data_IF_905820812675
#
_entry.id   IF_905820812675
#
_cell.length_a   1.000
_cell.length_b   1.000
_cell.length_c   1.000
_cell.angle_alpha   90.00
_cell.angle_beta   90.00
_cell.angle_gamma   90.00
#
_symmetry.space_group_name_H-M   'P 1'
#
loop_
_entity.id
_entity.type
_entity.pdbx_description
1 polymer ?
#
# COMPACT_ATOMS: atom_id res chain seq x y z
N UNK A 1 18.39 29.90 -9.57
CA UNK A 1 17.58 29.84 -8.03
C UNK A 1 17.65 31.17 -7.87
N UNK A 2 16.52 31.94 -7.39
CA UNK A 2 15.14 32.42 -6.37
C UNK A 2 14.79 32.02 -5.22
N UNK A 3 14.90 32.76 -4.19
CA UNK A 3 13.75 32.60 -3.25
C UNK A 3 12.77 33.82 -2.66
N UNK A 4 11.40 33.29 -2.61
CA UNK A 4 10.61 34.05 -1.66
C UNK A 4 10.29 33.67 -0.19
N UNK A 5 10.11 34.62 0.39
CA UNK A 5 9.76 34.04 1.71
C UNK A 5 8.03 35.20 2.05
N UNK A 6 7.32 34.34 2.30
CA UNK A 6 5.89 35.43 3.16
C UNK A 6 6.26 34.55 4.34
N UNK A 7 6.26 36.12 5.31
CA UNK A 7 6.14 36.09 6.47
C UNK A 7 5.03 35.76 7.40
N UNK A 8 3.80 36.19 6.75
CA UNK A 8 2.61 35.95 7.05
C UNK A 8 1.72 34.23 7.37
N UNK A 9 2.51 33.44 6.09
CA UNK A 9 2.13 32.10 6.03
C UNK A 9 3.32 31.71 6.66
N UNK A 10 4.49 31.61 6.42
CA UNK A 10 5.43 30.95 6.59
C UNK A 10 6.35 30.08 5.45
N UNK A 11 5.90 30.82 4.35
CA UNK A 11 5.93 30.13 2.85
C UNK A 11 7.14 30.31 2.07
N UNK A 12 8.31 29.33 1.90
CA UNK A 12 9.19 29.45 1.60
C UNK A 12 8.86 29.08 -0.14
N UNK A 13 8.74 30.24 -1.17
CA UNK A 13 8.84 29.46 -2.56
C UNK A 13 10.07 29.56 -3.16
N UNK A 14 10.46 28.57 -3.86
CA UNK A 14 11.78 28.27 -4.67
C UNK A 14 11.68 28.49 -6.22
N UNK A 15 12.07 29.57 -6.63
CA UNK A 15 11.99 29.67 -7.99
C UNK A 15 12.87 29.76 -8.83
N UNK A 16 12.98 28.46 -9.95
CA UNK A 16 14.16 28.25 -10.91
C UNK A 16 13.51 28.01 -12.26
N UNK A 17 14.73 28.16 -12.91
CA UNK A 17 14.38 27.73 -14.48
C UNK A 17 15.67 26.49 -14.62
N UNK A 18 16.51 26.55 -13.33
CA UNK A 18 17.71 25.10 -13.96
C UNK A 18 16.97 24.15 -14.07
N UNK A 19 17.28 23.23 -14.62
CA UNK A 19 16.78 21.79 -15.41
C UNK A 19 16.90 21.02 -13.66
N UNK A 20 17.58 21.08 -12.78
CA UNK A 20 18.24 20.18 -11.19
C UNK A 20 18.58 21.86 -10.33
N UNK A 21 17.44 21.15 -9.81
CA UNK A 21 17.80 21.78 -7.95
C UNK A 21 18.50 21.20 -6.85
N UNK A 22 19.38 21.65 -5.99
CA UNK A 22 20.23 20.81 -5.15
C UNK A 22 20.32 22.09 -3.68
N UNK A 23 20.81 21.70 -2.92
CA UNK A 23 21.22 22.69 -1.61
C UNK A 23 20.41 23.75 -1.21
N UNK A 24 19.25 23.38 -1.37
CA UNK A 24 18.22 24.87 -0.20
C UNK A 24 18.44 24.98 0.27
N UNK A 25 19.19 25.88 0.43
CA UNK A 25 19.36 26.64 2.55
C UNK A 25 19.30 27.97 2.24
N UNK A 26 18.27 28.47 3.06
CA UNK A 26 17.88 29.55 3.47
C UNK A 26 17.89 29.78 4.98
N UNK A 27 17.60 30.97 5.62
CA UNK A 27 17.47 31.61 7.42
C UNK A 27 16.06 31.23 7.64
N UNK A 28 15.23 31.07 6.88
CA UNK A 28 13.71 30.57 7.53
C UNK A 28 13.76 29.07 6.95
N UNK A 29 14.60 28.19 7.52
CA UNK A 29 14.38 26.84 7.09
C UNK A 29 14.06 26.38 8.33
N UNK A 30 14.39 26.77 9.78
CA UNK A 30 13.44 26.56 10.97
C UNK A 30 12.13 27.10 11.06
N UNK A 31 11.54 27.53 9.84
CA UNK A 31 10.27 28.78 10.30
C UNK A 31 9.54 28.26 9.03
N UNK A 32 9.85 28.35 8.42
CA UNK A 32 9.13 27.57 6.81
C UNK A 32 7.99 25.95 7.28
N UNK A 33 6.68 26.47 7.42
CA UNK A 33 5.59 25.61 7.18
C UNK A 33 5.44 24.99 5.70
N UNK A 34 5.39 25.64 4.78
CA UNK A 34 4.68 25.39 3.73
C UNK A 34 5.75 26.15 2.35
N UNK A 35 6.28 24.69 1.73
CA UNK A 35 6.74 25.27 0.68
C UNK A 35 6.87 25.15 -1.02
N UNK A 36 6.74 26.02 -1.56
CA UNK A 36 6.34 26.08 -2.94
C UNK A 36 7.66 26.13 -4.44
N UNK A 37 7.53 25.09 -5.25
CA UNK A 37 8.49 24.97 -6.03
C UNK A 37 7.85 25.25 -7.49
N UNK A 38 8.23 26.63 -8.11
CA UNK A 38 7.93 26.98 -9.28
C UNK A 38 9.31 27.20 -10.53
N UNK A 39 8.99 26.99 -11.32
CA UNK A 39 9.18 27.01 -12.64
C UNK A 39 9.65 25.50 -13.50
N UNK A 40 10.34 25.52 -14.60
CA UNK A 40 10.58 24.15 -15.32
C UNK A 40 11.48 23.50 -14.69
N UNK A 41 11.70 22.83 -13.09
CA UNK A 41 12.55 22.07 -12.69
C UNK A 41 12.05 20.55 -12.92
N UNK A 42 13.31 19.74 -13.21
CA UNK A 42 13.33 18.39 -14.06
C UNK A 42 13.55 17.70 -12.94
N UNK A 43 14.12 17.69 -12.07
CA UNK A 43 15.17 17.03 -10.86
C UNK A 43 15.37 17.87 -9.76
N UNK A 44 14.89 17.06 -8.64
CA UNK A 44 15.06 17.69 -7.35
C UNK A 44 16.07 16.83 -6.61
N UNK A 45 17.49 17.56 -6.24
CA UNK A 45 18.42 16.72 -6.12
C UNK A 45 18.26 16.09 -4.68
N UNK A 46 19.30 15.02 -3.92
CA UNK A 46 19.39 14.89 -2.93
C UNK A 46 19.69 16.03 -2.13
N UNK A 47 18.57 15.54 -0.85
CA UNK A 47 18.96 16.04 0.24
C UNK A 47 18.47 17.67 0.03
N UNK A 48 17.84 17.74 -0.34
CA UNK A 48 17.41 19.35 -0.69
C UNK A 48 17.11 20.52 -0.25
N UNK A 49 15.92 19.77 1.13
CA UNK A 49 15.10 20.21 1.98
C UNK A 49 16.03 19.71 3.13
N UNK A 50 17.23 19.29 3.38
CA UNK A 50 17.37 19.31 5.20
C UNK A 50 17.65 20.13 5.65
N UNK A 51 16.81 19.76 6.76
CA UNK A 51 16.79 20.77 7.99
C UNK A 51 15.28 21.00 8.14
N UNK A 52 14.57 21.60 7.09
CA UNK A 52 13.17 21.94 6.77
C UNK A 52 12.08 21.03 7.52
N UNK A 53 12.71 20.83 8.82
CA UNK A 53 11.78 19.62 10.00
C UNK A 53 10.30 20.30 10.32
N UNK A 54 9.76 21.63 10.30
CA UNK A 54 8.69 22.55 10.08
C UNK A 54 7.18 22.38 9.36
N UNK A 55 8.32 21.74 7.80
CA UNK A 55 7.04 21.80 6.65
C UNK A 55 5.85 20.95 7.13
N UNK A 56 4.99 21.38 6.72
CA UNK A 56 3.61 20.86 6.91
C UNK A 56 3.18 20.23 5.40
N UNK A 57 3.37 21.21 4.57
CA UNK A 57 3.44 20.80 3.34
C UNK A 57 4.03 21.09 1.94
N UNK A 58 4.18 20.83 0.98
CA UNK A 58 4.85 21.33 0.08
C UNK A 58 4.25 20.93 -1.63
N UNK A 59 4.57 22.26 -2.59
CA UNK A 59 3.74 21.83 -3.71
C UNK A 59 5.05 21.37 -4.83
N UNK A 60 4.68 20.73 -5.57
CA UNK A 60 6.02 20.23 -7.03
C UNK A 60 5.24 20.28 -7.84
N UNK A 61 5.65 21.28 -8.73
CA UNK A 61 5.54 21.58 -10.37
C UNK A 61 5.19 19.76 -11.11
N UNK A 62 4.64 19.93 -11.85
CA UNK A 62 4.13 18.73 -12.80
C UNK A 62 5.61 18.83 -13.63
N UNK A 63 6.53 19.42 -13.85
CA UNK A 63 7.87 19.40 -14.91
C UNK A 63 8.59 18.26 -14.22
N UNK A 64 8.60 18.19 -12.80
CA UNK A 64 9.32 17.29 -12.23
C UNK A 64 9.51 15.30 -12.69
N UNK A 65 10.41 15.46 -13.30
CA UNK A 65 10.79 14.06 -13.87
C UNK A 65 11.65 12.87 -12.93
N UNK A 66 12.21 13.50 -11.53
CA UNK A 66 13.05 12.62 -10.87
C UNK A 66 12.88 13.44 -9.51
N UNK A 67 12.89 12.54 -8.57
CA UNK A 67 13.21 12.87 -6.95
C UNK A 67 14.29 12.12 -6.87
N UNK A 68 15.70 12.78 -6.50
CA UNK A 68 16.68 12.27 -5.61
C UNK A 68 16.43 11.62 -3.87
N UNK A 69 17.11 10.98 -3.66
CA UNK A 69 17.12 10.33 -2.29
C UNK A 69 17.04 11.87 -1.01
N UNK A 70 15.86 10.97 -0.48
CA UNK A 70 15.74 12.58 0.77
C UNK A 70 15.53 13.42 0.58
N UNK A 71 14.95 14.19 -0.65
CA UNK A 71 14.38 15.68 -1.17
C UNK A 71 14.15 16.09 0.05
N UNK A 72 13.15 15.88 1.27
CA UNK A 72 12.97 16.50 2.42
C UNK A 72 12.52 15.02 3.45
N UNK A 73 13.56 15.99 4.83
CA UNK A 73 13.18 14.86 5.77
C UNK A 73 13.28 15.44 6.97
N UNK A 74 12.58 14.61 8.00
CA UNK A 74 11.81 14.91 9.16
C UNK A 74 10.99 15.64 8.92
N UNK A 75 10.19 16.19 8.21
CA UNK A 75 9.09 17.02 8.15
C UNK A 75 7.54 16.66 8.73
N UNK A 76 7.08 17.71 9.22
CA UNK A 76 5.42 17.24 9.39
C UNK A 76 4.71 16.75 8.26
N UNK A 77 5.20 16.61 7.10
CA UNK A 77 4.07 16.26 5.43
C UNK A 77 3.34 15.06 6.09
N UNK A 78 2.20 15.36 5.77
CA UNK A 78 0.79 14.25 5.95
C UNK A 78 1.06 13.43 4.66
N UNK A 79 0.78 13.93 3.68
CA UNK A 79 0.28 13.95 2.12
C UNK A 79 1.69 14.16 1.37
N UNK A 80 1.97 13.67 -0.23
CA UNK A 80 2.75 14.17 -1.36
C UNK A 80 1.67 13.88 -2.15
N UNK A 81 1.79 15.08 -2.96
CA UNK A 81 1.26 14.32 -4.67
C UNK A 81 2.64 14.63 -5.45
N UNK A 82 2.20 13.21 -6.09
CA UNK A 82 3.40 12.85 -7.04
C UNK A 82 2.84 13.58 -8.26
N UNK A 83 4.07 14.81 -9.03
CA UNK A 83 3.52 15.24 -10.02
C UNK A 83 3.90 14.39 -10.93
N UNK A 84 2.87 14.84 -12.39
CA UNK A 84 2.67 14.29 -13.52
C UNK A 84 3.57 13.61 -14.71
N UNK A 85 4.79 13.86 -14.27
CA UNK A 85 6.07 13.93 -14.96
C UNK A 85 6.53 12.62 -14.84
N UNK A 86 6.70 12.88 -12.97
CA UNK A 86 7.50 12.01 -12.35
C UNK A 86 7.54 10.57 -13.11
N UNK A 87 8.99 10.04 -13.15
CA UNK A 87 9.54 8.77 -13.97
C UNK A 87 10.19 8.15 -13.23
N UNK A 88 11.32 9.09 -12.47
CA UNK A 88 12.26 8.28 -11.68
C UNK A 88 12.11 8.71 -9.98
N UNK A 89 12.04 7.31 -9.13
CA UNK A 89 11.62 7.43 -7.42
C UNK A 89 12.52 6.78 -7.44
N UNK A 90 13.84 7.07 -6.75
CA UNK A 90 14.66 6.52 -6.49
C UNK A 90 14.39 4.82 -5.31
N UNK A 91 15.07 4.13 -5.44
CA UNK A 91 14.93 3.05 -4.23
C UNK A 91 15.57 3.25 -2.79
N UNK A 92 16.47 4.19 -2.73
CA UNK A 92 17.10 4.79 -1.31
C UNK A 92 15.92 5.47 -0.77
N UNK A 93 14.84 5.51 -1.42
CA UNK A 93 13.23 6.36 -0.93
C UNK A 93 13.83 7.64 -0.86
N UNK A 94 13.12 8.71 -1.69
CA UNK A 94 13.06 9.98 -1.34
C UNK A 94 12.97 10.44 -0.51
N UNK A 95 11.83 10.05 0.48
CA UNK A 95 10.82 10.43 1.44
C UNK A 95 11.02 9.83 2.66
N UNK A 96 11.79 8.48 2.98
CA UNK A 96 11.81 8.05 4.17
C UNK A 96 11.89 8.47 5.21
N UNK A 97 12.67 9.10 6.12
CA UNK A 97 12.38 9.97 7.13
C UNK A 97 11.29 11.11 7.46
N UNK A 98 10.54 11.25 6.94
CA UNK A 98 9.29 11.77 6.48
C UNK A 98 8.36 10.85 7.27
N UNK A 99 8.29 10.83 8.80
CA UNK A 99 7.89 10.15 9.68
C UNK A 99 6.22 10.45 10.16
N UNK A 100 5.48 11.46 9.27
CA UNK A 100 4.40 11.89 9.63
C UNK A 100 3.71 11.97 8.12
N UNK A 101 4.34 11.30 7.42
CA UNK A 101 3.51 10.76 5.33
C UNK A 101 2.75 9.87 6.01
N UNK A 102 1.50 10.12 5.98
CA UNK A 102 0.52 8.90 5.93
C UNK A 102 0.08 8.54 4.38
N UNK A 103 0.11 9.36 3.19
CA UNK A 103 -0.70 8.43 2.21
C UNK A 103 0.41 9.50 0.95
N UNK A 104 0.06 8.95 -0.23
CA UNK A 104 0.70 9.69 -2.04
C UNK A 104 -0.97 10.05 -1.95
N UNK A 105 -1.01 11.06 -3.10
CA UNK A 105 -1.64 11.32 -3.95
C UNK A 105 -1.45 11.50 -5.55
N UNK A 106 -2.02 11.21 -6.52
CA UNK A 106 -1.58 11.26 -7.65
C UNK A 106 -2.67 11.41 -8.89
N UNK A 107 -2.62 12.47 -10.05
CA UNK A 107 -3.23 12.42 -11.17
C UNK A 107 -3.13 10.89 -11.98
N UNK A 108 -4.84 10.75 -12.41
CA UNK A 108 -4.63 9.72 -12.93
C UNK A 108 -4.13 9.54 -14.23
N UNK A 109 -3.56 10.77 -14.65
CA UNK A 109 -3.07 10.53 -15.87
C UNK A 109 -1.77 10.20 -16.15
N UNK A 110 -0.84 9.96 -14.49
CA UNK A 110 0.25 9.43 -14.43
C UNK A 110 0.94 8.28 -15.08
N UNK A 111 1.22 8.40 -16.10
CA UNK A 111 1.68 7.33 -16.59
C UNK A 111 2.70 6.11 -15.90
N UNK A 112 3.59 6.20 -14.96
CA UNK A 112 4.90 5.77 -14.18
C UNK A 112 4.58 4.85 -13.46
N UNK A 113 3.60 5.78 -12.34
CA UNK A 113 3.26 5.40 -10.90
C UNK A 113 1.71 5.80 -10.99
N UNK A 114 1.21 4.67 -10.20
CA UNK A 114 -0.02 4.97 -9.58
C UNK A 114 -0.27 4.27 -7.93
N UNK A 115 -1.38 5.56 -7.36
CA UNK A 115 -1.76 5.11 -5.96
C UNK A 115 -3.13 4.01 -5.57
N UNK A 116 -2.61 3.39 -4.75
CA UNK A 116 -3.83 2.76 -4.06
C UNK A 116 -3.68 2.57 -2.62
N UNK A 117 -4.85 2.93 -1.72
CA UNK A 117 -5.05 3.42 -0.69
C UNK A 117 -4.02 3.98 -0.01
N UNK A 118 -3.26 4.78 -1.13
CA UNK A 118 -2.40 5.85 -0.50
C UNK A 118 -1.34 5.44 -0.35
N UNK A 119 -0.71 4.31 -1.54
CA UNK A 119 0.29 3.86 -1.38
C UNK A 119 0.82 3.97 -2.96
N UNK A 120 1.92 4.00 -2.87
CA UNK A 120 2.98 4.42 -4.32
C UNK A 120 2.99 2.93 -4.72
N UNK A 121 2.63 2.45 -6.16
CA UNK A 121 3.15 1.31 -6.73
C UNK A 121 3.45 1.87 -7.79
N UNK A 122 4.06 0.91 -8.78
CA UNK A 122 4.15 1.30 -10.33
C UNK A 122 3.00 0.98 -10.89
N UNK A 123 2.56 1.71 -12.90
CA UNK A 123 1.45 1.71 -13.42
C UNK A 123 0.79 0.59 -13.20
N UNK A 124 1.80 -0.26 -13.86
CA UNK A 124 1.31 -1.69 -14.30
C UNK A 124 1.08 -2.52 -12.76
N UNK A 125 1.10 -1.63 -11.47
CA UNK A 125 0.80 -2.80 -10.27
C UNK A 125 1.70 -4.01 -9.67
N UNK A 126 2.91 -3.99 -10.44
CA UNK A 126 4.60 -4.87 -10.68
C UNK A 126 5.12 -4.84 -9.44
N UNK A 127 5.11 -3.51 -9.05
CA UNK A 127 6.10 -2.93 -8.30
C UNK A 127 5.57 -2.47 -6.98
N UNK A 128 5.66 -2.79 -5.46
CA UNK A 128 5.69 -1.75 -4.84
C UNK A 128 6.73 -1.00 -4.44
N UNK A 129 6.28 0.46 -4.66
CA UNK A 129 7.34 1.47 -4.41
C UNK A 129 7.46 2.09 -3.30
N UNK A 130 6.47 2.74 -2.77
CA UNK A 130 6.81 3.10 -1.12
C UNK A 130 5.42 2.87 -0.20
N UNK A 131 5.24 2.39 0.50
CA UNK A 131 4.53 2.59 1.94
C UNK A 131 4.74 3.36 2.55
N UNK A 132 4.08 4.72 2.81
CA UNK A 132 4.03 6.19 3.51
C UNK A 132 4.47 5.52 4.98
N UNK A 133 5.69 5.79 5.42
CA UNK A 133 5.86 5.37 6.97
C UNK A 133 4.55 5.24 8.14
N UNK A 134 3.59 6.45 8.39
CA UNK A 134 2.59 6.79 8.81
C UNK A 134 1.49 6.14 8.40
N UNK A 135 1.72 5.29 7.43
CA UNK A 135 0.28 4.58 7.08
C UNK A 135 -0.27 4.05 8.15
N UNK A 136 -1.59 4.46 7.83
CA UNK A 136 -2.69 4.00 9.24
C UNK A 136 -3.60 2.57 9.27
N UNK A 137 -2.33 1.94 9.16
CA UNK A 137 -2.97 0.28 9.38
C UNK A 137 -2.38 -0.69 10.21
N UNK A 138 -2.61 -1.42 11.26
CA UNK A 138 -2.00 -2.04 11.35
C UNK A 138 -1.62 -3.44 11.12
N UNK A 139 -2.21 -4.05 9.37
CA UNK A 139 -1.87 -5.22 9.14
C UNK A 139 -2.17 -4.40 7.46
N UNK A 140 -1.05 -5.05 6.76
CA UNK A 140 -0.82 -4.23 5.30
C UNK A 140 -0.80 -5.99 4.73
N UNK A 141 -1.15 -6.12 3.30
CA UNK A 141 -1.43 -6.91 2.82
C UNK A 141 -0.72 -6.09 1.51
N UNK A 142 -0.14 -6.90 0.36
CA UNK A 142 0.72 -6.72 -0.26
C UNK A 142 0.13 -7.13 -1.79
N UNK A 143 -0.90 -6.10 -2.17
CA UNK A 143 -1.88 -6.42 -3.92
C UNK A 143 -1.20 -7.51 -4.29
N UNK A 144 -2.05 -8.86 -4.99
CA UNK A 144 -1.97 -9.56 -5.82
C UNK A 144 -1.31 -9.37 -7.23
N UNK A 145 -0.69 -9.82 -7.50
CA UNK A 145 -0.03 -9.03 -8.75
C UNK A 145 1.02 -8.43 -8.80
N UNK A 146 1.75 -7.66 -7.42
CA UNK A 146 3.01 -7.72 -7.36
C UNK A 146 3.99 -8.43 -7.29
N UNK A 147 4.73 -8.37 -8.33
CA UNK A 147 6.14 -8.91 -8.69
C UNK A 147 7.42 -8.73 -8.16
N UNK A 148 7.69 -7.61 -6.85
CA UNK A 148 8.70 -6.93 -6.53
C UNK A 148 8.31 -6.16 -5.57
N UNK A 149 9.13 -5.86 -4.43
CA UNK A 149 8.98 -5.21 -3.22
C UNK A 149 10.77 -4.11 -3.44
N UNK A 150 10.28 -2.64 -3.76
CA UNK A 150 11.61 -2.02 -3.76
C UNK A 150 12.50 -1.58 -2.65
N UNK A 151 13.61 -1.55 -2.55
CA UNK A 151 14.38 -1.32 -1.46
C UNK A 151 13.59 -0.57 -0.38
N UNK A 152 13.48 0.74 -0.59
CA UNK A 152 12.94 2.03 0.59
C UNK A 152 11.11 1.59 0.53
N UNK A 153 10.92 0.77 0.20
CA UNK A 153 9.29 0.69 0.38
C UNK A 153 8.53 0.07 1.45
N UNK A 154 9.08 -0.40 2.38
CA UNK A 154 8.77 -1.09 3.67
C UNK A 154 9.70 -0.11 5.15
N UNK A 155 10.55 0.44 4.32
CA UNK A 155 11.09 0.75 5.72
C UNK A 155 11.01 1.85 6.35
N UNK A 156 11.09 2.42 7.39
CA UNK A 156 10.85 3.50 8.71
C UNK A 156 9.32 3.22 9.12
N UNK A 157 8.41 1.98 8.04
CA UNK A 157 7.14 1.33 8.72
C UNK A 157 6.76 1.85 10.59
N UNK A 158 5.87 2.75 10.86
CA UNK A 158 5.27 3.15 12.28
C UNK A 158 4.41 2.38 12.80
N UNK A 159 3.31 1.62 11.94
CA UNK A 159 1.70 1.17 12.56
C UNK A 159 1.90 -0.19 11.97
N UNK A 160 2.07 -1.04 10.91
CA UNK A 160 2.23 -1.85 10.71
C UNK A 160 2.81 -2.82 11.50
N UNK A 161 1.74 -3.40 12.38
CA UNK A 161 2.26 -4.87 13.05
C UNK A 161 2.38 -6.12 12.31
N UNK A 162 1.60 -6.42 11.30
CA UNK A 162 1.97 -7.53 10.17
C UNK A 162 1.64 -7.18 8.79
N UNK A 163 2.60 -7.78 7.97
CA UNK A 163 3.26 -7.69 6.82
C UNK A 163 2.75 -8.54 6.62
N UNK A 164 1.96 -8.64 4.64
CA UNK A 164 1.52 -10.17 4.65
C UNK A 164 2.16 -9.79 2.88
N UNK A 165 2.61 -10.78 2.49
CA UNK A 165 3.82 -10.66 1.15
C UNK A 165 2.67 -11.71 0.54
N UNK A 166 2.30 -11.33 -0.89
CA UNK A 166 1.56 -13.02 -1.84
C UNK A 166 2.51 -13.99 -2.51
N UNK A 167 1.89 -14.62 -3.24
CA UNK A 167 2.38 -15.75 -4.05
C UNK A 167 3.32 -14.87 -4.83
N UNK A 168 2.88 -13.58 -5.74
CA UNK A 168 3.29 -13.50 -6.46
C UNK A 168 4.66 -12.44 -6.80
N UNK A 169 5.20 -12.39 -5.38
CA UNK A 169 5.96 -11.78 -4.94
C UNK A 169 7.30 -13.05 -5.36
N UNK A 170 8.59 -12.23 -5.70
CA UNK A 170 9.07 -13.09 -6.26
C UNK A 170 10.55 -12.36 -6.34
N UNK A 171 10.94 -11.22 -6.07
CA UNK A 171 11.91 -10.13 -5.99
C UNK A 171 11.94 -9.07 -4.38
N UNK A 172 12.52 -9.57 -3.56
CA UNK A 172 12.60 -8.99 -2.45
C UNK A 172 14.13 -7.52 -2.55
N UNK A 173 13.68 -6.09 -2.46
CA UNK A 173 15.18 -5.58 -2.41
C UNK A 173 15.67 -5.13 -1.17
N UNK A 174 17.08 -5.53 -0.70
CA UNK A 174 17.11 -4.79 0.75
C UNK A 174 16.47 -4.58 1.93
N UNK A 175 15.68 -5.97 2.30
CA UNK A 175 14.19 -5.87 2.93
C UNK A 175 14.03 -4.97 4.41
N UNK A 176 13.34 -4.60 4.79
CA UNK A 176 12.93 -4.44 6.52
C UNK A 176 13.78 -3.30 6.86
N UNK A 177 14.66 -2.49 6.76
CA UNK A 177 15.65 -1.56 7.52
C UNK A 177 14.69 -0.67 8.75
N UNK A 178 14.62 -1.22 9.79
CA UNK A 178 14.26 -0.82 11.21
C UNK A 178 12.83 -0.63 11.07
N UNK A 179 12.40 -1.92 10.70
CA UNK A 179 10.79 -1.56 10.72
C UNK A 179 10.41 -2.03 12.73
N UNK A 180 10.01 -0.71 13.22
CA UNK A 180 10.03 -0.65 14.72
C UNK A 180 8.91 -1.65 15.34
N UNK A 181 7.90 -1.93 14.41
CA UNK A 181 6.17 -2.17 14.77
C UNK A 181 5.86 -3.72 13.74
N UNK A 182 6.62 -3.85 12.81
CA UNK A 182 6.30 -5.45 12.45
C UNK A 182 6.45 -6.55 13.38
N UNK A 183 5.65 -7.64 13.48
CA UNK A 183 5.58 -8.01 14.59
C UNK A 183 5.26 -10.00 13.60
N UNK A 184 4.70 -9.84 12.56
CA UNK A 184 4.62 -11.02 12.27
C UNK A 184 5.13 -10.59 10.35
N UNK A 185 5.46 -10.94 9.97
CA UNK A 185 5.78 -11.10 8.36
C UNK A 185 5.33 -12.11 7.66
N UNK A 186 4.30 -12.28 7.13
CA UNK A 186 4.01 -13.95 6.16
C UNK A 186 4.02 -13.64 4.69
N UNK A 187 4.27 -14.87 4.32
CA UNK A 187 4.74 -14.88 2.96
C UNK A 187 4.17 -16.46 2.37
N UNK A 188 3.50 -15.64 1.54
CA UNK A 188 2.59 -16.79 0.90
C UNK A 188 3.30 -17.28 -0.08
N UNK A 189 3.60 -18.65 -0.62
CA UNK A 189 3.94 -19.51 -1.88
C UNK A 189 2.99 -20.24 -2.04
N UNK A 190 3.37 -20.91 -3.41
CA UNK A 190 2.59 -21.49 -4.57
C UNK A 190 3.19 -22.78 -3.66
N UNK A 191 2.15 -23.69 -3.43
CA UNK A 191 2.36 -25.93 -3.13
C UNK A 191 3.41 -26.24 -4.38
N UNK A 192 3.18 -26.03 -5.72
CA UNK A 192 3.72 -26.49 -6.87
C UNK A 192 4.91 -25.90 -7.22
N UNK A 193 5.65 -24.61 -6.82
CA UNK A 193 6.51 -23.85 -6.75
C UNK A 193 7.28 -23.51 -5.24
N UNK A 194 8.14 -24.35 -5.14
CA UNK A 194 9.23 -24.52 -4.22
C UNK A 194 10.09 -22.92 -4.16
N UNK A 195 9.75 -21.90 -4.84
CA UNK A 195 10.47 -20.86 -5.40
C UNK A 195 10.46 -20.04 -3.93
N UNK A 196 12.37 -20.40 -4.05
CA UNK A 196 12.69 -19.16 -2.70
C UNK A 196 12.90 -17.64 -3.35
N UNK A 197 12.20 -17.11 -2.15
CA UNK A 197 11.89 -15.51 -2.73
C UNK A 197 13.83 -15.38 -3.31
N UNK A 198 13.86 -14.33 -4.14
CA UNK A 198 14.70 -14.19 -4.43
C UNK A 198 15.19 -12.51 -3.43
N UNK A 199 16.26 -12.55 -2.58
CA UNK A 199 16.68 -11.43 -1.58
C UNK A 199 17.32 -11.21 -2.43
N UNK A 200 17.35 -9.72 -2.54
CA UNK A 200 18.46 -9.18 -3.66
C UNK A 200 19.04 -8.05 -2.32
N UNK A 201 20.23 -8.55 -1.83
CA UNK A 201 20.73 -8.21 -0.66
C UNK A 201 21.63 -7.06 -0.92
N UNK A 202 21.64 -5.58 -0.97
CA UNK A 202 22.23 -4.76 -1.27
C UNK A 202 23.32 -4.11 -0.39
N UNK A 203 22.50 -4.44 0.91
CA UNK A 203 23.35 -3.71 2.03
C UNK A 203 24.17 -3.96 3.39
N UNK A 204 23.18 -5.89 3.50
CA UNK A 204 23.37 -6.40 4.62
C UNK A 204 22.64 -5.65 6.20
N UNK A 205 21.80 -5.02 5.92
CA UNK A 205 21.20 -4.22 6.78
C UNK A 205 19.70 -4.77 7.11
N UNK A 206 19.51 -5.92 6.83
CA UNK A 206 18.13 -6.26 6.16
C UNK A 206 17.64 -6.64 8.08
N UNK A 207 16.42 -6.61 8.44
CA UNK A 207 15.92 -6.53 9.77
C UNK A 207 17.07 -5.32 10.94
N UNK A 208 17.84 -4.73 10.32
CA UNK A 208 18.36 -3.79 11.59
C UNK A 208 17.48 -3.57 12.65
N UNK A 209 17.39 -3.29 13.55
CA UNK A 209 16.94 -2.70 14.42
C UNK A 209 15.03 -3.55 14.15
N UNK A 210 15.01 -4.50 14.30
CA UNK A 210 13.36 -4.63 13.83
C UNK A 210 13.15 -6.10 14.96
N UNK A 211 12.00 -5.65 15.64
CA UNK A 211 12.10 -7.16 16.59
C UNK A 211 11.50 -8.55 16.24
N UNK A 212 11.60 -8.17 14.53
CA UNK A 212 11.03 -9.61 14.10
C UNK A 212 13.00 -9.93 12.97
N UNK A 213 13.34 -11.27 12.90
CA UNK A 213 14.54 -11.33 12.12
C UNK A 213 14.12 -12.49 10.83
N UNK A 214 15.19 -12.23 9.78
CA UNK A 214 14.52 -13.61 8.92
C UNK A 214 13.94 -15.18 9.34
N UNK A 215 14.62 -15.49 9.95
CA UNK A 215 14.38 -17.11 10.60
C UNK A 215 12.62 -16.58 11.32
N UNK A 216 11.91 -15.73 11.26
CA UNK A 216 10.79 -15.64 12.23
C UNK A 216 9.84 -15.31 11.00
N UNK A 217 10.40 -15.10 9.88
CA UNK A 217 9.31 -15.52 8.56
C UNK A 217 8.90 -16.86 8.80
N UNK A 218 6.97 -15.91 8.50
CA UNK A 218 6.39 -17.48 8.50
C UNK A 218 5.68 -17.01 7.05
N UNK A 219 6.22 -19.14 6.52
CA UNK A 219 5.67 -19.71 5.21
C UNK A 219 4.19 -19.88 5.29
N UNK A 220 3.66 -19.56 4.42
CA UNK A 220 2.32 -20.48 4.05
C UNK A 220 1.97 -20.57 2.74
N UNK A 221 1.76 -21.90 2.41
CA UNK A 221 1.61 -22.57 1.09
C UNK A 221 -0.63 -22.66 1.17
N UNK A 222 -0.04 -21.86 -0.16
CA UNK A 222 -2.10 -21.53 -0.55
C UNK A 222 -1.97 -21.19 -2.28
N UNK A 223 -3.16 -21.77 -2.83
CA UNK A 223 -2.84 -20.97 -4.22
C UNK A 223 -4.09 -19.70 -3.99
N UNK A 224 -4.70 -19.55 -2.83
CA UNK A 224 -5.19 -18.23 -2.87
C UNK A 224 -5.09 -17.28 -1.72
N UNK A 225 -4.71 -16.34 -1.96
CA UNK A 225 -4.43 -14.74 -1.14
C UNK A 225 -5.49 -13.99 -1.09
N UNK A 226 -5.25 -12.88 -0.01
CA UNK A 226 -6.63 -11.79 0.08
C UNK A 226 -5.81 -10.77 0.00
N UNK A 227 -5.97 -9.83 -0.28
CA UNK A 227 -5.72 -8.10 -0.54
C UNK A 227 -6.64 -7.87 0.05
N UNK A 228 -6.01 -6.91 1.18
CA UNK A 228 -6.71 -6.47 1.92
C UNK A 228 -6.58 -4.41 1.27
N UNK A 229 -7.72 -4.01 0.72
CA UNK A 229 -7.83 -2.49 0.68
C UNK A 229 -8.78 -2.16 1.47
N UNK A 230 -7.70 -0.87 2.80
CA UNK A 230 -8.18 -0.09 4.03
C UNK A 230 -9.27 1.16 3.09
N UNK A 231 -9.50 1.34 2.26
CA UNK A 231 -9.66 2.93 1.88
C UNK A 231 -11.45 2.44 1.73
N UNK A 232 -11.69 1.17 0.88
CA UNK A 232 -12.72 0.78 0.58
C UNK A 232 -13.49 -0.20 1.18
N UNK A 233 -12.94 -0.79 2.42
CA UNK A 233 -13.20 -1.66 3.39
C UNK A 233 -13.45 -3.14 2.75
N UNK A 234 -12.44 -3.56 1.66
CA UNK A 234 -12.96 -4.30 0.86
C UNK A 234 -11.42 -5.85 1.01
N UNK A 235 -11.64 -6.80 0.80
CA UNK A 235 -10.76 -7.75 0.47
C UNK A 235 -11.16 -8.34 -0.60
N UNK A 236 -9.98 -8.54 -1.64
CA UNK A 236 -10.15 -9.05 -2.80
C UNK A 236 -9.12 -10.65 -2.89
N UNK A 237 -9.56 -11.80 -2.69
CA UNK A 237 -9.40 -13.34 -2.72
C UNK A 237 -8.88 -13.18 -4.10
N UNK A 238 -8.07 -13.82 -4.58
CA UNK A 238 -7.23 -14.04 -5.69
C UNK A 238 -6.52 -15.35 -5.64
N UNK A 239 -6.55 -16.00 -6.54
CA UNK A 239 -6.21 -17.23 -7.06
C UNK A 239 -5.08 -17.75 -8.07
N UNK A 240 -3.86 -18.43 -7.76
CA UNK A 240 -2.85 -18.85 -9.07
C UNK A 240 -3.33 -20.13 -9.82
N UNK A 241 -4.66 -20.78 -9.38
CA UNK A 241 -5.34 -21.68 -10.32
C UNK A 241 -6.59 -21.22 -10.41
N UNK A 242 -7.40 -20.87 -11.31
CA UNK A 242 -8.40 -20.85 -11.75
C UNK A 242 -9.42 -21.84 -11.92
N UNK A 243 -8.89 -23.03 -12.15
CA UNK A 243 -9.06 -24.57 -12.88
C UNK A 243 -9.82 -25.25 -11.19
N UNK A 244 -9.23 -24.93 -10.15
CA UNK A 244 -9.15 -25.72 -8.79
C UNK A 244 -10.55 -25.09 -8.48
N UNK A 245 -11.17 -25.69 -7.50
CA UNK A 245 -12.44 -25.59 -6.26
C UNK A 245 -11.56 -25.35 -4.98
N UNK A 246 -11.78 -24.29 -4.21
CA UNK A 246 -10.61 -24.08 -2.97
C UNK A 246 -12.18 -24.01 -1.83
N UNK A 247 -11.86 -23.91 -0.52
CA UNK A 247 -12.11 -23.39 0.83
C UNK A 247 -10.88 -22.79 0.96
N UNK A 248 -12.01 -21.06 1.02
CA UNK A 248 -10.97 -19.98 1.86
C UNK A 248 -10.95 -19.99 3.34
N UNK A 249 -9.61 -19.96 4.31
CA UNK A 249 -9.42 -20.14 5.44
C UNK A 249 -8.61 -19.33 5.74
N UNK A 250 -8.20 -17.99 5.68
CA UNK A 250 -7.22 -17.12 6.46
C UNK A 250 -7.93 -16.49 7.41
N UNK A 251 -6.97 -15.95 8.20
CA UNK A 251 -7.64 -15.25 9.66
C UNK A 251 -8.02 -13.92 8.94
N UNK A 252 -7.47 -13.11 7.53
CA UNK A 252 -7.46 -11.64 7.63
C UNK A 252 -8.76 -11.12 7.74
N UNK A 253 -10.10 -12.02 7.20
CA UNK A 253 -11.22 -11.45 7.54
C UNK A 253 -11.65 -11.50 8.89
N UNK A 254 -11.27 -11.65 10.25
CA UNK A 254 -10.74 -11.85 11.30
C UNK A 254 -10.28 -10.54 12.02
N UNK A 255 -9.42 -9.96 10.98
CA UNK A 255 -8.55 -9.17 11.56
C UNK A 255 -8.74 -7.47 11.58
N UNK A 256 -10.00 -7.07 10.64
CA UNK A 256 -10.59 -5.83 10.89
C UNK A 256 -12.13 -6.22 10.57
N UNK A 257 -13.05 -5.80 11.68
CA UNK A 257 -14.19 -5.63 11.67
C UNK A 257 -14.93 -4.67 10.99
N UNK A 258 -14.42 -3.81 10.46
CA UNK A 258 -14.49 -3.00 9.66
C UNK A 258 -14.50 -3.48 8.01
N UNK A 259 -13.97 -4.44 7.71
CA UNK A 259 -14.16 -5.07 6.09
C UNK A 259 -16.00 -5.16 6.04
N UNK A 260 -16.33 -4.42 4.70
CA UNK A 260 -17.67 -3.97 4.19
C UNK A 260 -17.97 -4.75 2.97
N UNK A 261 -16.52 -5.33 2.61
CA UNK A 261 -16.92 -6.01 0.90
C UNK A 261 -15.72 -7.10 0.69
N UNK A 262 -16.19 -8.15 0.23
CA UNK A 262 -15.21 -9.31 0.05
C UNK A 262 -15.69 -9.87 -1.64
N UNK A 263 -14.37 -10.29 -2.21
CA UNK A 263 -14.32 -10.11 -3.56
C UNK A 263 -13.81 -11.49 -4.08
N UNK A 264 -14.12 -12.63 -4.69
CA UNK A 264 -13.71 -13.82 -4.57
C UNK A 264 -13.28 -14.05 -6.39
N UNK A 265 -12.51 -14.84 -6.72
CA UNK A 265 -12.87 -15.42 -7.88
C UNK A 265 -13.88 -17.17 -8.16
N UNK A 266 -14.23 -17.13 -9.47
CA UNK A 266 -15.02 -18.33 -9.34
C UNK A 266 -14.28 -19.85 -8.59
N UNK A 267 -12.73 -20.23 -8.45
CA UNK A 267 -12.29 -20.91 -8.19
C UNK A 267 -13.09 -21.10 -6.48
N UNK A 268 -12.51 -20.03 -5.47
CA UNK A 268 -13.26 -20.09 -4.19
C UNK A 268 -14.90 -20.37 -4.47
N UNK A 269 -15.07 -21.90 -3.73
CA UNK A 269 -15.90 -22.60 -3.54
C UNK A 269 -16.59 -22.48 -2.54
N UNK A 270 -16.23 -21.98 -1.33
CA UNK A 270 -16.31 -21.90 0.05
C UNK A 270 -15.37 -20.97 0.52
N UNK A 271 -15.80 -19.93 1.85
CA UNK A 271 -15.61 -19.14 2.19
C UNK A 271 -15.92 -19.82 4.14
N UNK A 272 -14.93 -20.68 4.55
CA UNK A 272 -14.89 -20.85 5.84
C UNK A 272 -15.18 -19.54 7.09
N UNK A 273 -16.23 -20.12 7.93
CA UNK A 273 -16.76 -19.52 8.73
C UNK A 273 -15.62 -18.91 9.98
N UNK A 274 -14.26 -20.24 10.18
CA UNK A 274 -13.60 -19.61 11.02
C UNK A 274 -13.04 -18.22 10.76
N UNK A 275 -12.78 -17.91 9.08
CA UNK A 275 -12.27 -16.94 8.66
C UNK A 275 -12.54 -15.18 9.69
N UNK A 276 -14.06 -15.57 9.54
CA UNK A 276 -14.61 -14.16 10.58
C UNK A 276 -14.86 -14.17 12.02
N UNK A 277 -14.06 -12.89 12.59
CA UNK A 277 -14.12 -12.65 13.92
C UNK A 277 -15.93 -12.81 14.13
N UNK A 278 -15.76 -13.24 15.72
CA UNK A 278 -17.32 -13.47 15.86
C UNK A 278 -17.69 -12.13 16.19
N UNK A 279 -18.54 -11.51 15.53
CA UNK A 279 -19.41 -10.34 15.51
C UNK A 279 -20.62 -11.04 15.54
N UNK A 280 -21.60 -10.34 16.10
CA UNK A 280 -23.01 -10.46 16.26
C UNK A 280 -23.89 -10.29 15.18
N UNK A 281 -23.15 -9.35 13.86
CA UNK A 281 -24.22 -8.52 13.10
C UNK A 281 -23.23 -8.64 11.81
N UNK A 282 -23.53 -8.69 10.66
CA UNK A 282 -23.16 -8.75 9.27
C UNK A 282 -24.40 -9.65 8.75
N UNK A 283 -24.02 -9.14 6.94
CA UNK A 283 -25.40 -9.48 5.73
C UNK A 283 -24.67 -9.54 4.62
N UNK A 284 -24.77 -10.59 3.98
CA UNK A 284 -23.61 -10.77 2.70
C UNK A 284 -24.62 -10.58 1.20
N UNK A 285 -24.35 -9.54 0.26
CA UNK A 285 -24.56 -9.91 -0.76
C UNK A 285 -23.77 -10.40 -1.72
N UNK A 286 -24.57 -11.33 -2.66
CA UNK A 286 -23.32 -11.75 -3.57
C UNK A 286 -24.05 -11.13 -5.30
N UNK A 287 -22.86 -10.13 -5.68
CA UNK A 287 -23.41 -10.03 -7.38
C UNK A 287 -22.14 -10.43 -8.16
N UNK A 288 -22.42 -10.43 -9.65
CA UNK A 288 -21.77 -11.50 -10.51
C UNK A 288 -20.83 -9.86 -10.93
N UNK A 289 -19.52 -10.13 -10.93
CA UNK A 289 -18.50 -9.43 -11.74
C UNK A 289 -18.01 -9.89 -12.63
N UNK A 290 -18.00 -9.78 -13.43
CA UNK A 290 -17.45 -11.11 -15.00
C UNK A 290 -16.03 -11.60 -14.10
N UNK A 291 -15.99 -13.17 -14.10
CA UNK A 291 -14.69 -13.83 -12.93
C UNK A 291 -15.22 -13.45 -11.79
N UNK A 292 -15.53 -12.59 -10.95
CA UNK A 292 -15.21 -12.80 -10.02
C UNK A 292 -16.60 -12.49 -9.35
N UNK A 293 -17.10 -13.14 -8.25
CA UNK A 293 -18.14 -12.56 -6.86
C UNK A 293 -17.64 -11.98 -6.17
N UNK A 294 -18.90 -10.99 -5.82
CA UNK A 294 -18.50 -9.95 -4.65
C UNK A 294 -19.58 -10.69 -3.05
N UNK A 295 -19.01 -10.04 -2.08
CA UNK A 295 -20.14 -9.81 -1.23
C UNK A 295 -19.94 -9.27 -0.20
N UNK A 296 -21.01 -8.71 -0.20
CA UNK A 296 -20.85 -7.27 0.82
C UNK A 296 -21.48 -7.55 1.94
N UNK A 297 -20.80 -7.08 2.65
CA UNK A 297 -21.03 -7.32 4.83
C UNK A 297 -22.06 -6.07 5.09
N UNK A 298 -22.97 -6.37 5.41
CA UNK A 298 -24.03 -5.34 6.50
C UNK A 298 -24.34 -5.82 7.90
N UNK A 299 -24.38 -5.15 9.26
CA UNK A 299 -24.38 -5.55 10.84
C UNK A 299 -26.17 -5.79 10.89
N UNK A 300 -25.86 -6.93 11.11
CA UNK A 300 -27.02 -7.40 12.71
C UNK A 300 -27.35 -8.98 12.82
N UNK A 301 -26.79 -10.01 11.57
CA UNK A 301 -27.69 -11.47 11.46
C UNK A 301 -26.88 -12.32 10.85
N UNK A 302 -25.59 -13.06 11.28
CA UNK A 302 -25.22 -14.20 10.68
C UNK A 302 -26.42 -15.57 11.16
N UNK A 303 -27.31 -15.42 11.43
CA UNK A 303 -27.40 -15.95 12.69
C UNK A 303 -28.15 -17.43 12.56
N UNK A 304 -28.70 -17.74 10.92
CA UNK A 304 -28.82 -19.34 10.89
C UNK A 304 -28.42 -19.86 9.53
N UNK A 305 -27.54 -18.89 8.72
CA UNK A 305 -27.48 -19.64 7.20
C UNK A 305 -26.10 -19.05 6.52
N UNK A 306 -25.00 -19.22 7.12
CA UNK A 306 -24.09 -19.66 6.54
C UNK A 306 -23.89 -21.66 6.04
N UNK A 307 -25.22 -22.15 6.85
CA UNK A 307 -25.15 -24.10 7.34
C UNK A 307 -25.04 -24.50 6.80
N UNK A 308 -25.45 -24.32 5.22
CA UNK A 308 -25.10 -25.81 4.46
C UNK A 308 -24.10 -25.54 3.40
N UNK A 309 -23.01 -24.86 3.75
CA UNK A 309 -21.66 -24.88 3.05
C UNK A 309 -22.02 -24.51 1.78
N UNK A 310 -21.67 -23.21 1.24
CA UNK A 310 -21.61 -22.76 -0.42
C UNK A 310 -20.90 -23.96 -1.31
N UNK A 311 -22.20 -24.41 -1.81
CA UNK A 311 -22.52 -25.00 -3.08
C UNK A 311 -23.64 -24.49 -3.96
N UNK A 312 -22.95 -24.24 -5.10
CA UNK A 312 -24.36 -23.55 -6.29
C UNK A 312 -24.26 -24.90 -6.95
N UNK A 313 -25.85 -25.74 -7.30
CA UNK A 313 -26.34 -26.02 -8.65
C UNK A 313 -27.83 -25.91 -8.89
N UNK A 314 -27.73 -25.63 -10.47
CA UNK A 314 -28.54 -25.20 -11.41
C UNK A 314 -30.04 -25.01 -11.63
N UNK A 315 -30.75 -24.82 -10.10
CA UNK A 315 -32.19 -25.09 -10.02
C UNK A 315 -32.87 -23.71 -9.43
N UNK A 316 -32.10 -22.66 -9.86
CA UNK A 316 -33.28 -21.15 -8.83
C UNK A 316 -33.16 -19.91 -9.58
N UNK A 317 -33.61 -20.22 -10.62
CA UNK A 317 -34.71 -19.22 -11.49
C UNK A 317 -36.00 -19.29 -10.84
N UNK A 318 -36.43 -18.38 -10.16
CA UNK A 318 -37.82 -18.27 -9.21
C UNK A 318 -38.29 -17.55 -7.92
N UNK A 319 -37.30 -16.70 -7.58
CA UNK A 319 -38.24 -16.16 -6.66
C UNK A 319 -37.31 -14.19 -6.23
N UNK A 320 -37.15 -14.21 -7.75
CA UNK A 320 -37.05 -12.54 -7.94
C UNK A 320 -38.11 -12.00 -7.72
N UNK A 321 -39.51 -11.65 -6.97
CA UNK A 321 -40.24 -10.70 -6.96
C UNK A 321 -40.93 -10.27 -5.45
N UNK A 322 -40.98 -9.73 -5.57
CA UNK A 322 -41.75 -8.73 -4.12
C UNK A 322 -40.50 -8.93 -3.46
N UNK A 323 -40.53 -7.36 -2.77
CA UNK A 323 -40.56 -5.72 -2.89
C UNK A 323 -39.62 -4.46 -2.80
N UNK A 324 -39.96 -3.77 -3.48
CA UNK A 324 -40.30 -2.45 -3.21
C UNK A 324 -41.54 -2.22 -2.73
N UNK A 325 -41.62 -1.89 -1.08
CA UNK A 325 -42.62 -0.69 -0.61
C UNK A 325 -42.20 -0.80 0.88
#
# INVERSE_FOLDING_TARGET
MNFQWDESTKTLTVISNDDKIEGVQTEHKTDAIHIVIQGQVKILGDQIFTSYSNVETIELPDSIEEFGNNIITFSKIKEIHIPLNLKIYHSNGPLEYNFKLEKYTIDENQQNFRVVDGVLYSKDMTKLVNIPPNYQSKIFTIPFGVTSIILSSVDYLQNIEQLIVPQTVNYIYGMLFRPKVIKKLIIYRNESMNDQITWVNTYDFNFRDSPIQQKDIIYTNSSLYATYYKENKTVVISSTDENNRYEYQDEILSLDTSITTIIYPKSVSKISSSSFKTLSHNQFTVEDFTNYTTISIYNFKYTFLCHQYFSLPSLLISSLFLMLL
#
